data_IF_356952990316
#
_entry.id   IF_356952990316
#
_cell.length_a   1.000
_cell.length_b   1.000
_cell.length_c   1.000
_cell.angle_alpha   90.00
_cell.angle_beta   90.00
_cell.angle_gamma   90.00
#
_symmetry.space_group_name_H-M   'P 1'
#
loop_
_entity.id
_entity.type
_entity.pdbx_description
1 polymer ?
#
# COMPACT_ATOMS: atom_id res chain seq x y z
N UNK A 1 -40.50 21.32 -4.64
CA UNK A 1 -40.35 20.91 -2.71
C UNK A 1 -39.02 21.02 -3.03
N UNK A 2 -37.68 22.03 -2.50
CA UNK A 2 -36.17 21.57 -2.69
C UNK A 2 -36.19 20.81 -0.93
N UNK A 3 -35.43 19.85 -0.98
CA UNK A 3 -34.99 18.89 0.28
C UNK A 3 -34.01 19.97 0.85
N UNK A 4 -33.67 20.05 1.82
CA UNK A 4 -32.44 21.00 3.13
C UNK A 4 -31.45 20.09 2.68
N UNK A 5 -30.42 20.86 2.25
CA UNK A 5 -28.68 21.06 2.12
C UNK A 5 -28.40 20.28 3.84
N UNK A 6 -27.96 19.50 3.56
CA UNK A 6 -27.39 17.99 4.39
C UNK A 6 -26.04 19.98 5.16
N UNK A 7 -26.18 19.67 6.26
CA UNK A 7 -25.32 20.42 6.71
C UNK A 7 -23.76 20.50 6.91
N UNK A 8 -23.20 21.58 6.29
CA UNK A 8 -21.46 21.24 6.28
C UNK A 8 -20.90 20.58 7.53
N UNK A 9 -20.29 19.59 7.32
CA UNK A 9 -19.43 18.81 8.09
C UNK A 9 -18.48 19.53 8.96
N UNK A 10 -18.81 19.84 9.73
CA UNK A 10 -17.86 20.61 10.81
C UNK A 10 -16.47 19.92 11.77
N UNK A 11 -15.52 20.21 11.55
CA UNK A 11 -14.12 20.04 11.76
C UNK A 11 -14.23 20.26 13.25
N UNK A 12 -14.05 19.94 14.25
CA UNK A 12 -13.50 20.40 16.19
C UNK A 12 -12.42 20.05 16.31
N UNK A 13 -11.84 21.03 16.24
CA UNK A 13 -9.99 20.83 16.75
C UNK A 13 -10.37 21.06 18.01
N UNK A 14 -9.66 19.69 18.43
CA UNK A 14 -9.79 19.67 20.36
C UNK A 14 -8.25 19.60 20.54
N UNK A 15 -7.90 20.29 21.17
CA UNK A 15 -6.07 20.68 21.69
C UNK A 15 -6.12 19.57 22.99
N UNK A 16 -5.32 18.98 22.59
CA UNK A 16 -5.00 17.63 23.68
C UNK A 16 -3.69 17.92 23.83
N UNK A 17 -3.53 18.80 24.93
CA UNK A 17 -1.89 18.69 25.68
C UNK A 17 -1.30 20.46 25.26
N UNK A 18 -0.74 20.87 26.11
CA UNK A 18 0.15 22.11 26.32
C UNK A 18 1.69 22.04 26.13
N UNK A 19 1.45 21.22 25.00
CA UNK A 19 2.95 21.05 23.94
C UNK A 19 2.75 22.24 22.79
N UNK A 20 3.77 21.82 21.77
CA UNK A 20 4.48 23.00 20.62
C UNK A 20 4.03 22.13 20.38
N UNK A 21 3.42 20.53 19.62
CA UNK A 21 3.10 19.47 19.09
C UNK A 21 1.44 19.90 18.48
N UNK A 22 0.96 20.68 18.13
CA UNK A 22 -0.49 20.74 17.22
C UNK A 22 -0.70 19.33 16.92
N UNK A 23 -1.11 18.09 17.19
CA UNK A 23 -1.63 17.15 16.59
C UNK A 23 -2.94 17.30 15.98
N UNK A 24 -2.74 17.28 14.50
CA UNK A 24 -4.42 16.78 14.12
C UNK A 24 -4.98 15.66 14.23
N UNK A 25 -5.44 15.48 15.13
CA UNK A 25 -6.12 13.71 15.38
C UNK A 25 -7.38 13.85 14.26
N UNK A 26 -6.96 12.78 12.49
CA UNK A 26 -8.14 12.64 12.55
C UNK A 26 -8.64 11.51 13.27
N UNK A 27 -9.91 11.80 14.02
CA UNK A 27 -10.93 11.27 13.83
C UNK A 27 -10.94 10.01 12.77
N UNK A 28 -11.33 8.52 12.90
CA UNK A 28 -11.40 8.36 11.84
C UNK A 28 -12.77 8.27 11.31
N UNK A 29 -12.87 8.89 10.20
CA UNK A 29 -14.49 9.56 9.47
C UNK A 29 -14.95 8.18 9.61
N UNK A 30 -16.41 8.42 10.00
CA UNK A 30 -17.44 7.45 10.21
C UNK A 30 -17.42 7.51 8.40
N UNK A 31 -16.77 7.58 8.10
CA UNK A 31 -16.40 8.02 6.05
C UNK A 31 -15.13 7.28 5.75
N UNK A 32 -14.86 6.62 6.78
CA UNK A 32 -13.23 5.70 6.37
C UNK A 32 -13.95 4.66 5.46
N UNK A 33 -13.23 5.45 3.96
CA UNK A 33 -14.24 4.75 2.61
C UNK A 33 -14.07 3.12 2.71
N UNK A 34 -15.04 2.61 3.21
CA UNK A 34 -15.28 0.88 3.40
C UNK A 34 -14.57 1.20 1.57
N UNK A 35 -14.66 -0.14 1.38
CA UNK A 35 -14.03 -0.75 -0.42
C UNK A 35 -15.35 -0.69 -1.12
N UNK A 36 -16.42 0.20 -0.92
CA UNK A 36 -18.19 -0.03 -0.99
C UNK A 36 -18.13 -0.62 -1.80
N UNK A 37 -17.49 0.09 -3.42
CA UNK A 37 -17.74 -0.68 -4.80
C UNK A 37 -16.30 -0.49 -5.47
N UNK A 38 -15.80 -1.86 -4.98
CA UNK A 38 -14.51 -2.01 -5.81
C UNK A 38 -14.64 -3.61 -6.26
N UNK A 39 -15.07 -4.10 -7.42
CA UNK A 39 -15.04 -5.16 -7.93
C UNK A 39 -13.90 -6.21 -7.32
N UNK A 40 -14.20 -7.01 -7.22
CA UNK A 40 -13.25 -8.37 -6.36
C UNK A 40 -12.36 -8.93 -7.13
N UNK A 41 -11.26 -8.17 -7.11
CA UNK A 41 -9.37 -8.02 -7.83
C UNK A 41 -9.44 -9.32 -7.14
N UNK A 42 -8.80 -10.28 -7.99
CA UNK A 42 -7.26 -11.30 -7.86
C UNK A 42 -6.51 -11.34 -8.76
N UNK A 43 -5.18 -11.22 -7.94
CA UNK A 43 -4.37 -11.43 -9.07
C UNK A 43 -3.56 -12.99 -8.76
N UNK A 44 -2.74 -13.45 -9.15
CA UNK A 44 -2.00 -14.18 -8.47
C UNK A 44 -0.34 -14.30 -9.66
N UNK A 45 0.72 -14.98 -8.50
CA UNK A 45 1.73 -15.11 -9.49
C UNK A 45 2.50 -16.81 -9.02
N UNK A 46 2.88 -17.55 -10.48
CA UNK A 46 3.34 -18.74 -9.46
C UNK A 46 4.74 -18.45 -9.43
N UNK A 47 5.54 -19.28 -9.01
CA UNK A 47 7.13 -18.94 -8.89
C UNK A 47 7.90 -18.87 -10.52
N UNK A 48 8.49 -17.80 -11.04
CA UNK A 48 9.31 -17.69 -11.81
C UNK A 48 8.23 -16.82 -12.63
N UNK A 49 7.01 -17.12 -12.71
CA UNK A 49 6.22 -16.65 -13.35
C UNK A 49 5.96 -15.32 -13.45
N UNK A 50 5.31 -15.07 -14.38
CA UNK A 50 4.99 -13.16 -15.07
C UNK A 50 4.23 -12.22 -14.01
N UNK A 51 5.06 -10.85 -13.63
CA UNK A 51 4.56 -10.15 -13.12
C UNK A 51 3.32 -9.71 -13.26
N UNK A 52 2.57 -9.82 -12.49
CA UNK A 52 1.16 -8.93 -12.95
C UNK A 52 0.89 -7.82 -11.11
N UNK A 53 -0.12 -6.84 -12.52
CA UNK A 53 -0.65 -5.81 -10.87
C UNK A 53 -2.04 -5.59 -11.72
N UNK A 54 -2.36 -4.77 -10.15
CA UNK A 54 -3.78 -3.86 -10.95
C UNK A 54 -4.49 -3.10 -10.33
N UNK A 55 -4.12 -1.79 -10.84
CA UNK A 55 -4.67 -0.40 -10.21
C UNK A 55 -6.47 -0.59 -10.18
N UNK A 56 -6.67 -0.02 -8.66
CA UNK A 56 -7.59 0.11 -8.15
C UNK A 56 -8.10 1.63 -8.18
N UNK A 57 -8.84 1.64 -8.46
CA UNK A 57 -9.52 3.24 -8.53
C UNK A 57 -11.06 2.84 -7.41
N UNK A 58 -11.07 3.69 -5.98
CA UNK A 58 -12.24 3.24 -5.17
C UNK A 58 -13.22 4.68 -5.76
N UNK A 59 -13.95 4.53 -5.36
CA UNK A 59 -15.34 5.58 -5.32
C UNK A 59 -14.76 6.92 -4.73
N UNK A 60 -13.86 7.15 -4.46
CA UNK A 60 -13.23 8.65 -3.28
C UNK A 60 -12.42 9.31 -4.84
N UNK A 61 -12.18 8.32 -5.79
CA UNK A 61 -11.17 8.47 -6.34
C UNK A 61 -9.41 8.61 -6.24
N UNK A 62 -9.32 7.98 -5.22
CA UNK A 62 -7.80 7.46 -4.75
C UNK A 62 -7.98 6.12 -5.47
N UNK A 63 -6.84 5.92 -6.08
CA UNK A 63 -6.13 4.70 -6.13
C UNK A 63 -4.80 4.32 -5.74
N UNK A 64 -5.13 2.89 -5.80
CA UNK A 64 -3.62 1.71 -5.37
C UNK A 64 -3.71 0.88 -6.50
N UNK A 65 -2.30 0.43 -6.50
CA UNK A 65 -1.51 -0.96 -6.95
C UNK A 65 -1.62 -2.02 -6.23
N UNK A 66 -2.47 -2.75 -6.37
CA UNK A 66 -1.60 -4.32 -5.82
C UNK A 66 -1.07 -5.12 -6.80
N UNK A 67 -0.72 -6.01 -6.07
CA UNK A 67 0.82 -6.73 -6.75
C UNK A 67 1.23 -8.40 -5.97
N UNK A 68 1.25 -9.52 -6.78
CA UNK A 68 1.78 -10.34 -5.76
C UNK A 68 3.34 -10.61 -5.57
N UNK A 69 3.99 -9.48 -5.64
CA UNK A 69 5.61 -9.38 -6.26
C UNK A 69 6.18 -10.40 -5.61
N UNK A 70 6.14 -11.57 -6.34
CA UNK A 70 7.06 -12.57 -6.24
C UNK A 70 8.17 -12.49 -6.33
N UNK A 71 8.68 -11.22 -6.64
CA UNK A 71 9.92 -10.60 -7.38
C UNK A 71 11.65 -11.96 -7.39
N UNK A 72 11.69 -12.44 -5.82
CA UNK A 72 12.59 -13.14 -5.74
C UNK A 72 12.61 -14.80 -5.76
N UNK A 73 11.40 -15.16 -6.01
CA UNK A 73 10.52 -16.37 -6.16
C UNK A 73 10.88 -16.98 -7.77
N UNK A 74 12.00 -17.81 -7.93
CA UNK A 74 12.11 -18.20 -9.53
C UNK A 74 11.35 -19.70 -9.98
N UNK A 75 11.66 -20.51 -8.81
CA UNK A 75 11.24 -21.89 -9.11
C UNK A 75 10.61 -22.54 -7.71
N UNK A 76 9.92 -23.66 -7.95
CA UNK A 76 8.63 -24.41 -7.17
C UNK A 76 7.83 -24.61 -7.67
N UNK A 77 7.09 -25.19 -6.74
CA UNK A 77 5.38 -24.55 -6.67
C UNK A 77 4.39 -24.28 -6.13
N UNK A 78 2.90 -24.16 -6.88
CA UNK A 78 2.31 -22.96 -6.02
C UNK A 78 2.13 -22.01 -6.25
N UNK A 79 1.73 -20.97 -5.00
CA UNK A 79 1.20 -19.80 -6.21
C UNK A 79 1.35 -18.10 -5.11
N UNK A 80 1.67 -17.39 -5.24
CA UNK A 80 1.29 -16.02 -4.56
C UNK A 80 0.28 -15.55 -5.18
N UNK A 81 -0.72 -15.25 -4.04
CA UNK A 81 -1.86 -14.68 -4.71
C UNK A 81 -2.57 -13.07 -3.60
N UNK A 82 -2.77 -12.30 -4.45
CA UNK A 82 -3.13 -11.02 -3.71
C UNK A 82 -4.89 -10.89 -3.98
N UNK A 83 -5.98 -10.37 -3.35
CA UNK A 83 -6.94 -9.97 -3.36
C UNK A 83 -8.00 -8.51 -3.26
N UNK A 84 -8.13 -8.18 -3.38
CA UNK A 84 -9.12 -6.45 -2.75
C UNK A 84 -10.41 -6.74 -3.23
N UNK A 85 -10.86 -6.68 -2.14
CA UNK A 85 -12.48 -6.43 -2.69
C UNK A 85 -13.27 -5.80 -1.19
N UNK A 86 -14.91 -5.61 -1.53
CA UNK A 86 -15.40 -4.67 -0.79
C UNK A 86 -14.89 -5.14 0.71
N UNK A 87 -14.52 -5.99 1.22
CA UNK A 87 -14.28 -6.68 2.96
C UNK A 87 -12.90 -6.40 2.67
N UNK A 88 -11.91 -6.08 1.99
CA UNK A 88 -10.22 -5.56 2.34
C UNK A 88 -10.09 -6.09 1.32
N UNK A 89 -7.77 -6.02 1.85
CA UNK A 89 -7.02 -6.23 0.94
C UNK A 89 -6.48 -8.35 1.36
N UNK A 90 -6.28 -8.97 0.87
CA UNK A 90 -5.92 -10.13 1.64
C UNK A 90 -4.90 -10.50 0.56
N UNK A 91 -3.54 -11.21 0.82
CA UNK A 91 -2.54 -11.55 0.52
C UNK A 91 -2.40 -13.40 1.39
N UNK A 92 -2.43 -14.10 -0.26
CA UNK A 92 -1.97 -15.34 0.18
C UNK A 92 -0.51 -16.01 -0.19
N UNK A 93 0.05 -16.69 0.48
CA UNK A 93 1.67 -17.53 0.06
C UNK A 93 1.65 -18.35 0.13
N UNK A 94 1.60 -19.43 -0.63
CA UNK A 94 1.51 -20.88 -1.02
C UNK A 94 2.86 -21.47 -2.09
N UNK A 95 4.06 -22.03 -1.49
CA UNK A 95 5.02 -22.44 -2.40
C UNK A 95 5.47 -23.73 -1.53
N UNK A 96 6.08 -24.77 -2.65
CA UNK A 96 6.65 -25.54 -1.92
C UNK A 96 7.67 -25.70 -3.02
N UNK A 97 8.68 -26.33 -2.30
CA UNK A 97 9.84 -26.18 -2.85
C UNK A 97 10.79 -25.17 -3.55
N UNK A 98 10.29 -23.23 -2.82
CA UNK A 98 10.61 -22.52 -4.11
C UNK A 98 12.10 -22.31 -3.99
N UNK A 99 12.70 -22.06 -4.87
CA UNK A 99 13.88 -21.64 -4.94
C UNK A 99 13.70 -19.56 -5.25
N UNK A 100 14.92 -19.25 -4.67
CA UNK A 100 15.38 -17.84 -4.90
C UNK A 100 15.90 -17.24 -6.49
N UNK A 101 15.27 -16.21 -7.20
CA UNK A 101 16.69 -15.85 -8.20
C UNK A 101 17.93 -15.25 -7.91
N UNK A 102 17.57 -14.75 -6.70
CA UNK A 102 19.28 -14.44 -6.08
C UNK A 102 19.20 -14.82 -4.88
N UNK A 103 20.01 -15.88 -4.33
CA UNK A 103 20.31 -16.07 -3.06
C UNK A 103 20.50 -15.25 -2.11
N UNK A 104 21.36 -14.56 -2.40
CA UNK A 104 21.79 -13.70 -1.18
C UNK A 104 20.53 -12.64 -1.10
N UNK A 105 19.22 -12.20 -1.68
CA UNK A 105 17.93 -11.73 -1.26
C UNK A 105 17.44 -12.40 -0.45
N UNK A 106 16.91 -11.72 0.97
CA UNK A 106 17.11 -12.68 2.42
C UNK A 106 15.05 -12.89 1.96
N UNK A 107 14.13 -12.56 1.59
CA UNK A 107 13.12 -12.89 1.30
C UNK A 107 12.70 -13.42 -0.08
N UNK A 108 11.44 -13.71 -0.82
CA UNK A 108 11.05 -14.63 -1.56
C UNK A 108 10.44 -13.87 -2.42
N UNK A 109 9.85 -12.61 -1.64
CA UNK A 109 8.73 -11.43 -2.46
C UNK A 109 7.96 -10.65 -1.40
N UNK A 110 7.59 -9.75 -1.67
CA UNK A 110 6.55 -8.95 -1.21
C UNK A 110 5.54 -8.29 -1.55
N UNK A 111 4.46 -9.39 -1.23
CA UNK A 111 2.67 -9.25 -1.38
C UNK A 111 2.29 -7.75 -1.25
N UNK A 112 2.10 -6.91 -2.08
CA UNK A 112 1.96 -5.59 -1.26
C UNK A 112 0.30 -4.82 -2.28
N UNK A 113 0.04 -3.57 -1.57
CA UNK A 113 -0.86 -2.02 -1.96
C UNK A 113 -0.03 -1.25 -2.38
N UNK A 114 0.24 -0.90 -2.82
CA UNK A 114 0.92 0.36 -3.45
C UNK A 114 0.41 1.43 -3.16
N UNK A 115 0.61 2.54 -2.99
CA UNK A 115 -0.15 4.02 -2.67
C UNK A 115 1.08 5.28 -2.94
N UNK A 116 0.99 5.77 -4.33
CA UNK A 116 1.74 6.85 -4.69
C UNK A 116 2.40 6.07 -6.30
N UNK A 117 3.98 6.32 -5.79
CA UNK A 117 5.29 5.62 -6.83
C UNK A 117 5.86 4.73 -6.58
N UNK A 118 6.31 3.97 -6.87
CA UNK A 118 7.57 2.55 -6.84
C UNK A 118 8.06 2.73 -7.94
N UNK A 119 9.82 3.20 -7.55
CA UNK A 119 10.79 3.34 -8.55
C UNK A 119 10.95 1.96 -9.08
N UNK A 120 10.63 0.66 -8.31
CA UNK A 120 10.70 -0.49 -9.36
C UNK A 120 9.48 -0.69 -10.17
N UNK A 121 9.89 -0.49 -11.33
CA UNK A 121 9.03 -1.02 -12.12
C UNK A 121 7.97 0.24 -12.46
N UNK A 122 8.31 1.46 -12.45
CA UNK A 122 7.70 2.67 -12.85
C UNK A 122 6.35 2.17 -12.39
N UNK A 123 5.84 2.52 -10.99
CA UNK A 123 4.14 1.99 -11.02
C UNK A 123 3.49 3.08 -9.85
N UNK A 124 2.97 3.87 -10.63
CA UNK A 124 2.14 5.14 -10.18
C UNK A 124 0.78 4.99 -10.30
N UNK A 125 0.00 5.29 -8.83
CA UNK A 125 -0.72 5.32 -8.40
C UNK A 125 -1.45 6.94 -9.56
N UNK A 126 -2.83 7.25 -9.49
CA UNK A 126 -3.93 8.06 -10.03
C UNK A 126 -3.43 9.05 -8.80
N UNK A 127 -3.67 10.27 -8.83
CA UNK A 127 -3.72 11.39 -7.62
C UNK A 127 -4.93 11.54 -6.51
N UNK A 128 -4.71 11.86 -5.85
CA UNK A 128 -5.76 11.59 -4.85
C UNK A 128 -5.79 13.02 -3.73
N UNK A 129 -6.62 13.47 -3.30
CA UNK A 129 -7.17 14.83 -3.18
C UNK A 129 -6.89 14.93 -1.66
N UNK A 130 -6.14 13.60 -0.80
CA UNK A 130 -6.02 13.57 0.65
C UNK A 130 -3.99 13.53 1.03
N UNK A 131 -3.50 13.18 -0.09
CA UNK A 131 -2.06 12.60 0.10
C UNK A 131 -1.17 12.72 -1.56
N UNK A 132 -0.85 13.47 -1.88
CA UNK A 132 0.04 13.67 -2.65
C UNK A 132 1.21 12.86 -2.94
N UNK A 133 1.54 12.08 -4.10
CA UNK A 133 2.93 11.24 -3.85
C UNK A 133 3.02 11.46 -5.28
N UNK A 134 4.28 11.33 -5.68
CA UNK A 134 5.35 11.67 -5.08
C UNK A 134 5.43 13.48 -4.69
N UNK A 135 5.97 13.48 -2.93
CA UNK A 135 6.36 15.25 -2.65
C UNK A 135 7.42 14.95 -1.94
N UNK A 136 8.08 16.19 -2.27
CA UNK A 136 9.59 16.40 -1.50
C UNK A 136 9.04 16.30 0.49
N UNK A 137 9.66 16.03 0.73
CA UNK A 137 9.51 15.78 2.44
C UNK A 137 9.29 16.81 3.36
N UNK A 138 10.16 17.76 3.16
CA UNK A 138 10.04 19.12 3.66
C UNK A 138 8.84 20.03 3.33
N UNK A 139 8.25 19.43 2.49
CA UNK A 139 6.26 19.68 2.11
C UNK A 139 5.16 18.82 2.20
N UNK A 140 5.42 17.78 2.73
CA UNK A 140 4.88 16.39 2.93
C UNK A 140 3.62 17.00 4.36
N UNK A 141 2.48 17.13 4.65
CA UNK A 141 1.99 17.11 5.91
C UNK A 141 2.35 16.14 7.16
N UNK A 142 2.07 15.96 8.04
CA UNK A 142 2.20 14.92 8.99
C UNK A 142 0.86 13.87 8.23
N UNK A 143 1.71 12.28 7.90
CA UNK A 143 0.99 11.02 7.56
C UNK A 143 0.80 10.42 8.86
N UNK A 144 -0.36 9.81 8.83
CA UNK A 144 -0.70 9.12 9.76
C UNK A 144 -1.28 7.89 9.41
N UNK A 145 -0.98 6.37 9.17
CA UNK A 145 -1.50 5.36 8.64
C UNK A 145 -2.07 4.67 9.65
N UNK A 146 -3.34 3.98 9.59
CA UNK A 146 -4.12 3.29 10.52
C UNK A 146 -4.65 2.28 9.85
N UNK A 147 -4.40 0.33 10.07
CA UNK A 147 -4.61 -0.65 9.83
C UNK A 147 -5.26 -1.75 10.87
N UNK A 148 -6.14 -2.26 10.39
CA UNK A 148 -6.80 -3.48 10.89
C UNK A 148 -6.01 -4.42 10.08
N UNK A 149 -5.32 -5.55 10.92
CA UNK A 149 -4.60 -6.77 10.17
C UNK A 149 -4.75 -7.88 11.03
N UNK A 150 -4.93 -8.76 10.26
CA UNK A 150 -4.30 -10.07 11.09
C UNK A 150 -3.16 -11.02 10.23
N UNK A 151 -2.40 -11.66 10.62
CA UNK A 151 -1.44 -12.27 10.38
C UNK A 151 -1.33 -13.88 10.08
N UNK A 152 -0.66 -14.59 9.76
CA UNK A 152 -0.18 -16.22 10.01
C UNK A 152 0.85 -16.59 9.27
N UNK A 153 1.51 -16.84 9.19
CA UNK A 153 2.61 -17.69 9.06
C UNK A 153 2.97 -19.29 9.93
N UNK A 154 1.73 -20.42 9.19
CA UNK A 154 1.73 -21.66 9.91
C UNK A 154 2.74 -22.59 9.13
N UNK A 155 3.61 -22.19 8.12
CA UNK A 155 4.45 -23.24 7.20
C UNK A 155 5.77 -22.25 6.95
N UNK A 156 6.29 -21.04 7.34
CA UNK A 156 7.12 -19.78 7.25
C UNK A 156 7.52 -18.94 8.19
N UNK A 157 8.36 -18.08 7.59
CA UNK A 157 8.68 -16.57 7.94
C UNK A 157 8.17 -15.53 7.26
N UNK A 158 8.14 -14.32 7.68
CA UNK A 158 7.38 -13.46 7.27
C UNK A 158 7.16 -12.54 8.02
N UNK A 159 7.14 -11.28 8.06
CA UNK A 159 6.70 -9.75 8.00
C UNK A 159 5.66 -8.96 8.06
N UNK A 160 5.25 -8.06 8.86
CA UNK A 160 3.96 -7.12 7.38
C UNK A 160 4.77 -5.25 7.89
N UNK A 161 4.64 -4.68 6.77
CA UNK A 161 5.76 -3.96 7.20
C UNK A 161 5.00 -2.65 6.31
N UNK A 162 5.49 -1.87 6.49
CA UNK A 162 5.35 -0.42 5.77
C UNK A 162 6.88 -0.07 4.85
N UNK A 163 6.68 0.03 3.62
CA UNK A 163 7.90 0.32 2.87
C UNK A 163 8.00 1.71 2.03
N UNK A 164 8.53 2.16 2.01
CA UNK A 164 8.92 3.86 1.31
C UNK A 164 10.26 4.05 0.93
N UNK A 165 10.12 4.42 0.00
CA UNK A 165 11.54 4.95 -1.20
C UNK A 165 11.20 6.35 -1.06
N UNK A 166 12.66 7.07 -0.29
CA UNK A 166 12.95 8.52 -0.62
C UNK A 166 13.95 8.69 -1.30
N UNK A 167 13.58 9.31 -2.95
CA UNK A 167 14.44 9.41 -3.96
C UNK A 167 14.68 11.00 -4.25
N UNK A 168 16.20 10.99 -4.74
CA UNK A 168 16.60 12.47 -5.16
C UNK A 168 15.56 13.20 -6.57
N UNK A 169 15.33 12.14 -7.02
CA UNK A 169 14.56 12.30 -8.64
C UNK A 169 13.07 12.50 -7.94
N UNK A 170 12.04 12.91 -8.81
CA UNK A 170 10.43 12.97 -8.70
C UNK A 170 10.18 11.49 -9.06
N UNK A 171 10.34 10.65 -10.15
CA UNK A 171 9.82 9.61 -10.36
C UNK A 171 11.03 8.78 -11.26
N UNK A 172 11.93 7.99 -10.40
CA UNK A 172 12.99 7.80 -10.88
C UNK A 172 12.69 5.96 -11.01
N UNK A 173 13.25 5.34 -12.31
CA UNK A 173 13.29 3.88 -12.85
C UNK A 173 14.09 3.14 -11.98
N UNK A 174 14.78 3.36 -11.15
CA UNK A 174 15.94 2.66 -10.36
C UNK A 174 16.23 3.50 -8.70
N UNK A 175 16.84 3.19 -8.40
CA UNK A 175 17.31 3.70 -6.92
C UNK A 175 18.68 3.46 -6.87
N UNK A 176 19.67 4.55 -6.41
CA UNK A 176 21.03 4.34 -6.05
C UNK A 176 21.15 4.18 -4.53
N UNK A 177 22.96 4.46 -4.46
CA UNK A 177 22.92 4.49 -3.28
C UNK A 177 22.97 5.79 -2.24
N UNK A 178 22.38 6.42 -3.14
CA UNK A 178 22.13 7.89 -1.91
C UNK A 178 20.49 7.99 -2.00
N UNK A 179 19.97 7.06 -2.19
CA UNK A 179 18.42 7.21 -2.15
C UNK A 179 18.06 6.15 -0.37
N UNK A 180 16.66 5.99 0.01
CA UNK A 180 16.84 5.82 0.91
C UNK A 180 15.60 4.80 1.56
N UNK A 181 15.64 3.59 1.57
CA UNK A 181 14.52 2.52 1.57
C UNK A 181 14.25 2.86 3.27
N UNK A 182 13.27 3.15 3.69
CA UNK A 182 12.63 3.02 5.33
C UNK A 182 11.46 2.13 5.49
N UNK A 183 11.47 1.07 6.10
CA UNK A 183 10.68 -0.32 6.83
C UNK A 183 10.10 0.11 7.77
N UNK A 184 8.81 -0.01 8.34
CA UNK A 184 8.13 0.23 9.69
C UNK A 184 7.37 -1.45 9.72
#
# INVERSE_FOLDING_TARGET
MALPLSPAASASVTTLGSGPWEYVELIPPVNATVLEVVPCVMLSQAPGGQYSQYNLTFASGVSVVITPDAWNTRSGSGEVTVRACGNGFFASIVNYNATATNVYDTVMGYPEIIYGYKPWGQIITGQSPYLQLPAKVGDLPPIVAYINYSLGFPNGRGDFSFDMWLTRSYEPSSVGADDLEIMV
#
